data_IF_947963596557
#
_entry.id   IF_947963596557
#
_cell.length_a   1.000
_cell.length_b   1.000
_cell.length_c   1.000
_cell.angle_alpha   90.00
_cell.angle_beta   90.00
_cell.angle_gamma   90.00
#
_symmetry.space_group_name_H-M   'P 1'
#
loop_
_entity.id
_entity.type
_entity.pdbx_description
1 polymer ?
#
# COMPACT_ATOMS: atom_id res chain seq x y z
N UNK A 1 7.78 -34.23 2.19
CA UNK A 1 6.66 -33.88 1.06
C UNK A 1 6.87 -32.30 0.44
N UNK A 2 8.07 -32.01 -0.51
CA UNK A 2 8.14 -30.74 -0.96
C UNK A 2 8.15 -29.57 -0.42
N UNK A 3 8.79 -29.35 0.08
CA UNK A 3 9.56 -27.65 0.22
C UNK A 3 10.27 -27.05 -0.83
N UNK A 4 10.06 -27.22 -1.74
CA UNK A 4 10.74 -26.06 -3.06
C UNK A 4 10.07 -24.87 -3.26
N UNK A 5 10.64 -24.12 -2.10
CA UNK A 5 10.17 -22.57 -1.88
C UNK A 5 11.32 -22.14 -2.42
N UNK A 6 11.20 -21.85 -3.91
CA UNK A 6 12.34 -20.94 -4.51
C UNK A 6 11.86 -19.43 -4.10
N UNK A 7 13.02 -18.86 -3.03
CA UNK A 7 13.27 -17.46 -3.14
C UNK A 7 13.81 -16.57 -3.97
N UNK A 8 13.19 -15.65 -4.59
CA UNK A 8 14.16 -14.79 -5.50
C UNK A 8 14.84 -13.85 -4.78
N UNK A 9 15.79 -13.83 -4.29
CA UNK A 9 17.06 -12.91 -4.15
C UNK A 9 16.93 -11.68 -4.69
N UNK A 10 16.32 -10.81 -5.09
CA UNK A 10 16.72 -9.64 -6.00
C UNK A 10 16.89 -8.66 -5.19
N UNK A 11 18.46 -8.10 -5.11
CA UNK A 11 18.75 -6.59 -4.39
C UNK A 11 19.00 -6.83 -2.67
N UNK A 12 20.49 -7.34 -2.60
CA UNK A 12 21.03 -6.78 -1.08
C UNK A 12 21.82 -5.74 -1.31
N UNK A 13 21.15 -4.72 -1.31
CA UNK A 13 21.72 -3.01 -0.67
C UNK A 13 23.27 -3.66 -0.24
N UNK A 14 24.23 -2.73 -0.54
CA UNK A 14 25.81 -2.83 -0.05
C UNK A 14 25.82 -1.54 0.93
N UNK A 15 25.17 -1.83 2.27
CA UNK A 15 25.63 -0.60 3.25
C UNK A 15 26.90 -1.71 3.87
N UNK A 16 28.15 -0.97 4.01
CA UNK A 16 29.38 -1.07 4.50
C UNK A 16 29.48 -0.67 5.90
N UNK A 17 29.38 -1.29 6.87
CA UNK A 17 30.50 -1.11 8.17
C UNK A 17 29.59 -2.03 9.39
N UNK A 18 30.84 -3.18 9.67
CA UNK A 18 30.74 -4.02 10.95
C UNK A 18 31.91 -4.56 10.94
N UNK A 19 32.16 -5.31 11.58
CA UNK A 19 33.63 -6.05 11.84
C UNK A 19 33.52 -7.95 11.67
N UNK A 20 35.01 -8.75 11.39
CA UNK A 20 34.76 -10.22 11.04
C UNK A 20 35.01 -10.90 12.23
N UNK A 21 33.68 -11.36 12.30
CA UNK A 21 33.63 -12.70 12.75
C UNK A 21 33.43 -13.94 12.14
N UNK A 22 34.75 -14.69 11.90
CA UNK A 22 35.02 -16.11 11.34
C UNK A 22 33.50 -16.54 11.08
N UNK A 23 32.76 -16.58 10.56
CA UNK A 23 31.94 -17.47 10.16
C UNK A 23 32.00 -18.29 8.66
N UNK A 24 32.13 -19.55 9.36
CA UNK A 24 32.37 -20.20 7.40
C UNK A 24 31.72 -19.88 6.24
N UNK A 25 31.90 -18.76 5.78
CA UNK A 25 31.45 -18.78 4.38
C UNK A 25 30.94 -19.66 3.57
N UNK A 26 29.76 -20.06 3.17
CA UNK A 26 29.26 -21.35 2.07
C UNK A 26 29.67 -20.49 0.92
N UNK A 27 30.62 -20.13 0.15
CA UNK A 27 31.19 -20.15 -1.14
C UNK A 27 29.60 -20.42 -2.21
N UNK A 28 29.00 -19.71 -2.14
CA UNK A 28 27.90 -19.72 -3.36
C UNK A 28 28.60 -19.80 -4.72
N UNK A 29 28.46 -20.91 -5.05
CA UNK A 29 29.19 -21.61 -6.14
C UNK A 29 28.18 -20.63 -7.14
N UNK A 30 28.67 -19.83 -8.19
CA UNK A 30 28.20 -18.88 -9.00
C UNK A 30 27.95 -19.55 -10.41
N UNK A 31 26.94 -20.09 -10.90
CA UNK A 31 26.22 -21.23 -11.66
C UNK A 31 26.59 -20.12 -13.14
N UNK A 32 27.08 -21.08 -14.15
CA UNK A 32 27.41 -20.62 -15.12
C UNK A 32 26.31 -19.82 -16.05
N UNK A 33 26.83 -18.95 -16.96
CA UNK A 33 25.46 -18.41 -18.01
C UNK A 33 24.68 -18.99 -18.79
N UNK A 34 25.23 -20.68 -18.83
CA UNK A 34 24.74 -20.86 -19.56
C UNK A 34 23.29 -22.03 -18.76
N UNK A 35 24.36 -22.34 -17.46
CA UNK A 35 22.95 -23.12 -16.36
C UNK A 35 22.19 -22.51 -16.29
N UNK A 36 21.95 -21.12 -16.25
CA UNK A 36 21.27 -20.51 -15.17
C UNK A 36 20.48 -19.96 -16.23
N UNK A 37 20.85 -19.73 -17.48
CA UNK A 37 19.30 -20.16 -18.70
C UNK A 37 18.76 -21.25 -18.98
N UNK A 38 19.68 -22.23 -18.91
CA UNK A 38 18.65 -23.65 -18.77
C UNK A 38 17.59 -23.89 -17.66
N UNK A 39 18.00 -23.28 -16.58
CA UNK A 39 17.28 -23.64 -14.62
C UNK A 39 15.37 -22.67 -15.68
N UNK A 40 16.78 -21.13 -16.07
CA UNK A 40 15.20 -20.11 -16.26
C UNK A 40 14.12 -20.92 -17.71
N UNK A 41 14.60 -21.64 -18.72
CA UNK A 41 14.41 -22.28 -19.44
C UNK A 41 12.66 -23.40 -18.95
N UNK A 42 13.64 -23.97 -17.99
CA UNK A 42 12.78 -25.19 -17.11
C UNK A 42 11.88 -24.67 -16.60
N UNK A 43 11.86 -23.61 -15.46
CA UNK A 43 10.60 -22.90 -15.07
C UNK A 43 9.89 -22.24 -16.19
N UNK A 44 9.96 -21.85 -17.30
CA UNK A 44 9.25 -21.03 -18.32
C UNK A 44 8.20 -22.63 -18.83
N UNK A 45 9.04 -23.67 -18.93
CA UNK A 45 8.31 -24.62 -19.48
C UNK A 45 7.21 -25.54 -18.16
N UNK A 46 7.41 -25.59 -17.24
CA UNK A 46 6.83 -25.93 -15.79
C UNK A 46 6.15 -24.95 -15.97
N UNK A 47 6.22 -23.90 -15.79
CA UNK A 47 5.05 -22.38 -15.88
C UNK A 47 3.63 -22.95 -16.96
N UNK A 48 4.28 -22.57 -18.28
CA UNK A 48 3.38 -23.43 -19.55
C UNK A 48 2.42 -24.42 -19.28
N UNK A 49 3.25 -25.68 -18.85
CA UNK A 49 2.60 -26.31 -17.93
C UNK A 49 0.86 -26.39 -17.16
N UNK A 50 1.57 -25.74 -16.36
CA UNK A 50 0.30 -25.60 -15.73
C UNK A 50 -0.29 -24.25 -16.18
N UNK A 51 0.04 -23.41 -17.19
CA UNK A 51 -1.27 -22.41 -17.62
C UNK A 51 -1.81 -23.66 -18.52
N UNK A 52 -1.54 -24.31 -19.46
CA UNK A 52 -2.11 -25.00 -20.20
C UNK A 52 -2.11 -26.20 -20.01
N UNK A 53 -2.72 -26.41 -18.75
CA UNK A 53 -3.29 -27.93 -18.24
C UNK A 53 -4.80 -28.23 -18.23
N UNK A 54 -4.99 -28.87 -18.78
CA UNK A 54 -7.00 -29.12 -19.52
C UNK A 54 -7.80 -28.98 -18.47
N UNK A 55 -7.35 -29.00 -16.94
CA UNK A 55 -8.01 -28.90 -15.56
C UNK A 55 -7.63 -27.67 -15.45
N UNK A 56 -8.94 -26.83 -15.28
CA UNK A 56 -9.00 -25.67 -14.91
C UNK A 56 -8.66 -25.07 -13.29
N UNK A 57 -9.30 -25.92 -12.43
CA UNK A 57 -8.86 -25.84 -11.16
C UNK A 57 -7.45 -25.28 -10.80
N UNK A 58 -6.45 -26.56 -11.82
CA UNK A 58 -5.10 -26.30 -11.35
C UNK A 58 -4.73 -24.34 -11.93
N UNK A 59 -4.97 -24.53 -13.18
CA UNK A 59 -4.85 -23.12 -13.81
C UNK A 59 -5.14 -22.24 -12.85
N UNK A 60 -5.92 -22.39 -11.96
CA UNK A 60 -6.55 -20.78 -11.29
C UNK A 60 -5.72 -20.95 -10.15
N UNK A 61 -5.49 -22.11 -9.58
CA UNK A 61 -4.87 -22.59 -8.67
C UNK A 61 -3.32 -21.77 -8.89
N UNK A 62 -3.14 -22.04 -9.76
CA UNK A 62 -1.58 -21.38 -10.24
C UNK A 62 -1.69 -20.09 -10.11
N UNK A 63 -2.84 -19.41 -11.31
CA UNK A 63 -2.67 -17.69 -10.85
C UNK A 63 -2.65 -17.33 -9.66
N UNK A 64 -3.11 -18.02 -8.69
CA UNK A 64 -3.44 -17.56 -7.04
C UNK A 64 -2.19 -17.46 -6.68
N UNK A 65 -1.39 -18.89 -6.48
CA UNK A 65 -0.27 -18.91 -5.69
C UNK A 65 1.00 -18.19 -6.39
N UNK A 66 0.42 -17.40 -7.67
CA UNK A 66 1.55 -16.43 -8.14
C UNK A 66 0.92 -14.95 -7.48
N UNK A 67 0.07 -14.65 -7.54
CA UNK A 67 -0.83 -13.19 -6.89
C UNK A 67 0.04 -13.29 -5.99
N UNK A 68 -0.68 -14.38 -5.00
CA UNK A 68 -0.42 -13.84 -3.24
C UNK A 68 1.01 -14.22 -3.00
N UNK A 69 1.73 -14.53 -4.16
CA UNK A 69 3.57 -14.32 -3.94
C UNK A 69 3.79 -13.07 -4.07
N UNK A 70 2.96 -12.27 -5.22
CA UNK A 70 3.36 -10.82 -5.74
C UNK A 70 2.53 -10.31 -4.94
N UNK A 71 1.19 -9.99 -4.08
CA UNK A 71 1.23 -9.64 -2.77
C UNK A 71 1.96 -9.43 -1.52
N UNK A 72 2.60 -10.86 -1.07
CA UNK A 72 3.41 -10.33 0.00
C UNK A 72 4.76 -9.78 -0.53
N UNK A 73 5.01 -9.96 -1.30
CA UNK A 73 6.05 -9.09 -1.95
C UNK A 73 6.29 -7.56 -1.99
N UNK A 74 4.92 -7.19 -2.30
CA UNK A 74 4.71 -5.58 -2.23
C UNK A 74 4.40 -5.22 -0.97
N UNK A 75 3.71 -5.99 -0.14
CA UNK A 75 3.70 -5.66 1.17
C UNK A 75 5.08 -5.59 2.04
N UNK A 76 6.13 -6.56 2.29
CA UNK A 76 7.31 -6.48 2.59
C UNK A 76 7.99 -5.08 1.54
N UNK A 77 7.57 -4.93 0.85
CA UNK A 77 8.71 -3.82 -0.06
C UNK A 77 7.79 -2.40 0.57
N UNK A 78 5.57 -2.62 0.87
CA UNK A 78 5.39 -1.16 1.72
C UNK A 78 5.96 -1.02 2.71
N UNK A 79 6.10 -2.06 3.86
CA UNK A 79 6.75 -1.66 5.05
C UNK A 79 7.98 -1.24 5.34
N UNK A 80 8.74 -1.39 3.86
CA UNK A 80 10.20 -0.03 3.97
C UNK A 80 9.79 1.01 4.03
N UNK A 81 8.76 1.59 3.78
CA UNK A 81 8.41 3.37 3.54
C UNK A 81 7.46 4.06 4.72
N UNK A 82 7.14 2.86 6.13
CA UNK A 82 6.67 2.72 6.86
C UNK A 82 7.46 3.63 8.15
N UNK A 83 7.37 4.91 7.85
CA UNK A 83 8.59 5.92 8.97
C UNK A 83 7.52 5.30 10.02
N UNK A 84 8.40 4.94 11.36
CA UNK A 84 8.17 4.53 12.79
C UNK A 84 7.17 6.09 13.16
N UNK A 85 6.19 6.16 13.36
CA UNK A 85 5.40 6.94 14.18
C UNK A 85 6.29 7.38 15.88
N UNK A 86 7.26 8.41 15.55
CA UNK A 86 7.29 9.29 16.73
C UNK A 86 6.20 9.49 17.79
N UNK A 87 5.95 9.32 18.61
CA UNK A 87 5.16 9.85 19.80
C UNK A 87 5.36 11.48 19.67
N UNK A 88 3.86 11.33 18.94
CA UNK A 88 3.50 13.20 19.19
C UNK A 88 3.89 13.88 20.31
N UNK A 89 5.13 14.97 20.43
CA UNK A 89 5.22 15.38 21.48
C UNK A 89 3.70 16.28 21.71
N UNK A 90 3.58 16.27 23.28
CA UNK A 90 2.54 16.88 23.99
C UNK A 90 2.20 18.47 23.83
N UNK A 91 2.09 18.46 21.95
CA UNK A 91 1.80 20.03 21.91
C UNK A 91 0.47 20.04 22.45
N UNK A 92 0.47 21.17 23.35
CA UNK A 92 -0.61 21.51 23.95
C UNK A 92 -1.81 22.44 23.27
N UNK A 93 -3.10 21.51 23.15
CA UNK A 93 -4.13 21.62 21.84
C UNK A 93 -4.56 22.82 22.73
N UNK A 94 -4.25 24.04 21.88
CA UNK A 94 -4.60 25.59 22.01
C UNK A 94 -6.09 25.22 22.19
N UNK A 95 -7.06 25.13 23.56
CA UNK A 95 -8.29 25.06 23.21
C UNK A 95 -9.21 26.38 22.48
N UNK A 96 -9.16 25.98 20.77
CA UNK A 96 -9.56 27.20 20.15
C UNK A 96 -10.98 27.09 20.74
N UNK A 97 -11.69 28.30 21.20
CA UNK A 97 -12.88 28.75 21.48
C UNK A 97 -13.69 28.11 20.40
N UNK A 98 -15.86 27.69 20.26
CA UNK A 98 -16.14 27.32 19.27
C UNK A 98 -16.22 29.05 18.23
N UNK A 99 -16.33 30.23 18.73
CA UNK A 99 -16.17 31.46 17.79
C UNK A 99 -15.23 31.16 17.39
N UNK A 100 -14.32 31.05 17.65
CA UNK A 100 -12.73 31.17 16.91
C UNK A 100 -12.76 30.38 16.20
N UNK A 101 -13.34 29.09 16.22
CA UNK A 101 -12.87 28.41 15.42
C UNK A 101 -14.17 28.59 13.95
N UNK A 102 -15.43 28.88 13.99
CA UNK A 102 -16.03 29.22 13.32
C UNK A 102 -15.70 30.23 12.90
N UNK A 103 -15.11 31.45 13.13
CA UNK A 103 -14.39 32.87 12.45
C UNK A 103 -13.50 32.19 12.04
N UNK A 104 -12.40 31.08 12.12
CA UNK A 104 -11.77 30.47 11.41
C UNK A 104 -12.07 29.70 10.36
N UNK A 105 -12.39 29.19 10.30
CA UNK A 105 -13.99 28.64 9.24
C UNK A 105 -13.96 29.86 8.40
N UNK A 106 -15.25 30.78 8.29
CA UNK A 106 -15.52 31.71 7.46
C UNK A 106 -14.41 32.18 6.97
N UNK A 107 -13.53 32.39 7.40
CA UNK A 107 -11.96 33.52 7.00
C UNK A 107 -11.29 32.68 6.24
N UNK A 108 -10.75 31.32 6.51
CA UNK A 108 -10.18 30.76 5.88
C UNK A 108 -10.49 30.09 4.56
N UNK A 109 -11.50 30.03 4.51
CA UNK A 109 -12.47 29.54 3.29
C UNK A 109 -12.60 30.51 2.41
N UNK A 110 -12.78 32.23 2.44
CA UNK A 110 -12.59 32.99 1.34
C UNK A 110 -11.14 33.33 1.18
N UNK A 111 -10.23 32.95 1.60
CA UNK A 111 -8.92 32.98 1.36
C UNK A 111 -8.35 31.95 -0.32
N UNK A 112 -7.66 32.44 -1.04
CA UNK A 112 -6.93 31.68 -2.04
C UNK A 112 -5.78 30.48 -1.72
N UNK A 113 -5.44 31.29 -0.85
CA UNK A 113 -4.28 30.42 -0.21
C UNK A 113 -3.83 28.82 -0.05
N UNK A 114 -3.91 27.87 -1.25
CA UNK A 114 -4.20 26.45 -0.67
C UNK A 114 -2.49 25.58 -1.40
N UNK A 115 -2.51 24.45 -0.56
CA UNK A 115 -1.52 23.31 -1.09
C UNK A 115 -2.30 22.22 -1.14
N UNK A 116 -1.65 22.11 -3.00
CA UNK A 116 -2.37 20.62 -3.35
C UNK A 116 -1.40 19.59 -3.29
N UNK A 117 -2.13 18.36 -2.67
CA UNK A 117 -1.82 16.92 -2.24
C UNK A 117 -2.21 16.65 -3.45
N UNK A 118 -1.46 15.76 -4.41
CA UNK A 118 -1.82 14.57 -5.39
C UNK A 118 -1.78 12.80 -5.00
N UNK A 119 -1.42 12.72 -5.93
CA UNK A 119 -1.37 10.75 -5.52
C UNK A 119 0.04 10.70 -4.95
N UNK A 120 0.67 11.30 -4.82
CA UNK A 120 2.23 11.40 -3.84
C UNK A 120 1.03 10.96 -2.04
N UNK A 121 0.33 11.72 -1.99
CA UNK A 121 0.01 12.23 -0.58
C UNK A 121 0.79 12.42 0.35
N UNK A 122 0.82 12.76 1.54
CA UNK A 122 1.55 13.70 2.77
C UNK A 122 2.78 13.49 2.73
N UNK A 123 3.99 14.50 2.04
CA UNK A 123 5.60 14.43 2.42
C UNK A 123 6.18 15.63 2.40
N UNK A 124 7.48 15.52 3.01
CA UNK A 124 8.34 16.62 3.81
C UNK A 124 7.76 17.86 2.67
N UNK A 125 7.64 18.28 1.03
CA UNK A 125 7.30 19.23 0.67
C UNK A 125 6.15 19.66 0.86
N UNK A 126 4.96 19.09 1.12
CA UNK A 126 3.50 19.28 1.26
C UNK A 126 3.44 20.45 3.10
N UNK A 127 4.52 19.72 4.11
CA UNK A 127 4.65 20.33 5.21
C UNK A 127 5.00 21.84 5.16
N UNK A 128 6.71 21.46 4.13
CA UNK A 128 7.39 22.90 3.59
C UNK A 128 6.65 23.58 3.02
N UNK A 129 5.32 23.39 2.76
CA UNK A 129 4.60 24.70 1.64
C UNK A 129 3.63 25.26 2.23
N UNK A 130 2.97 24.33 3.84
CA UNK A 130 2.67 24.80 4.58
C UNK A 130 3.18 25.57 5.25
N UNK A 131 4.34 25.41 5.90
CA UNK A 131 4.85 26.39 6.75
C UNK A 131 5.39 27.69 5.78
N UNK A 132 5.30 27.67 4.97
CA UNK A 132 5.75 28.70 3.86
C UNK A 132 4.34 29.97 3.61
N UNK A 133 3.20 28.93 3.43
CA UNK A 133 1.93 29.81 3.66
C UNK A 133 2.20 30.33 5.16
N UNK A 134 2.39 29.55 6.28
CA UNK A 134 2.05 30.47 7.46
C UNK A 134 2.59 31.66 7.85
N UNK A 135 4.16 31.75 7.08
CA UNK A 135 4.76 32.88 7.11
C UNK A 135 3.88 34.17 6.90
N UNK A 136 2.88 34.67 6.04
CA UNK A 136 2.00 35.63 5.84
C UNK A 136 0.25 34.91 6.09
N UNK A 137 0.02 34.42 6.44
CA UNK A 137 -1.22 33.44 6.52
C UNK A 137 -1.46 32.53 7.61
N UNK A 138 -2.75 33.37 8.84
CA UNK A 138 -2.92 32.44 9.77
C UNK A 138 -3.49 30.84 9.33
N UNK A 139 -4.21 30.59 8.13
CA UNK A 139 -4.61 29.40 8.14
C UNK A 139 -4.46 29.02 6.38
N UNK A 140 -4.21 27.79 6.00
CA UNK A 140 -4.40 27.00 4.73
C UNK A 140 -4.57 26.01 4.18
N UNK A 141 -5.55 26.20 3.43
CA UNK A 141 -6.54 24.85 2.57
C UNK A 141 -5.73 24.03 2.08
N UNK A 142 -5.66 23.21 2.72
CA UNK A 142 -5.06 22.00 1.94
C UNK A 142 -5.66 20.73 0.99
N UNK A 143 -5.74 20.50 -0.27
CA UNK A 143 -6.53 20.46 -1.38
C UNK A 143 -5.99 18.76 -1.70
N UNK A 144 -6.64 17.87 -1.53
CA UNK A 144 -5.90 16.50 -1.64
C UNK A 144 -7.35 16.25 -2.86
N UNK A 145 -6.63 15.88 -3.99
CA UNK A 145 -6.72 15.20 -5.19
C UNK A 145 -6.03 14.50 -5.80
N UNK A 146 -5.94 13.26 -6.46
CA UNK A 146 -7.26 12.62 -6.34
C UNK A 146 -6.83 12.06 -4.66
N UNK A 147 -8.00 11.73 -3.82
CA UNK A 147 -8.27 10.88 -3.22
C UNK A 147 -8.97 10.09 -2.55
N UNK A 148 -9.24 8.66 -1.74
CA UNK A 148 -9.90 7.83 -1.49
C UNK A 148 -10.89 8.34 -0.48
N UNK A 149 -12.43 7.88 -0.24
CA UNK A 149 -13.31 8.01 0.65
C UNK A 149 -12.47 7.76 1.97
N UNK A 150 -12.62 8.10 2.54
CA UNK A 150 -11.65 8.59 4.47
C UNK A 150 -10.44 8.53 4.46
N UNK A 151 -9.26 8.40 3.29
CA UNK A 151 -8.21 8.68 3.09
C UNK A 151 -7.73 10.64 3.74
N UNK A 152 -8.37 11.41 3.17
CA UNK A 152 -9.09 12.55 3.77
C UNK A 152 -8.69 13.21 5.14
N UNK A 153 -8.81 12.00 6.03
CA UNK A 153 -9.10 11.98 7.31
C UNK A 153 -7.45 11.25 7.86
N UNK A 154 -7.06 10.62 7.51
CA UNK A 154 -5.51 10.26 7.43
C UNK A 154 -4.68 11.24 7.12
N UNK A 155 -4.76 11.92 6.19
CA UNK A 155 -3.74 12.90 5.75
C UNK A 155 -4.20 14.01 6.39
N UNK A 156 -5.54 15.15 7.10
CA UNK A 156 -5.58 15.21 8.31
C UNK A 156 -4.55 15.38 9.36
N UNK A 157 -4.80 13.95 9.98
CA UNK A 157 -4.11 14.06 11.17
C UNK A 157 -2.49 13.76 10.85
N UNK A 158 -2.13 13.31 9.64
CA UNK A 158 -0.68 12.64 9.62
C UNK A 158 0.28 14.52 9.33
N UNK A 159 -0.86 15.23 8.76
CA UNK A 159 -0.25 16.78 8.35
C UNK A 159 -0.64 17.53 9.93
N UNK A 160 -1.59 17.25 10.63
CA UNK A 160 -1.63 18.28 11.87
C UNK A 160 -0.41 18.06 12.70
N UNK A 161 -0.24 16.22 13.02
CA UNK A 161 1.23 15.72 13.49
C UNK A 161 2.37 16.24 13.12
N UNK A 162 2.77 16.37 11.48
CA UNK A 162 4.14 16.66 11.49
C UNK A 162 4.46 17.96 10.91
N UNK A 163 3.18 19.00 10.55
CA UNK A 163 3.16 20.43 10.58
C UNK A 163 2.94 20.90 12.12
N UNK A 164 2.93 20.62 12.59
CA UNK A 164 2.01 21.11 14.17
C UNK A 164 0.88 22.02 13.89
N UNK A 165 0.58 21.59 13.35
CA UNK A 165 -1.40 22.41 12.81
C UNK A 165 -2.26 21.77 13.49
N UNK A 166 -3.42 23.27 13.51
CA UNK A 166 -4.44 22.73 14.27
C UNK A 166 -5.54 22.36 12.95
N UNK A 167 -6.10 21.28 13.04
CA UNK A 167 -7.66 21.34 12.51
C UNK A 167 -8.79 21.49 11.98
N UNK A 168 -9.33 22.66 11.39
CA UNK A 168 -10.20 23.38 11.75
C UNK A 168 -11.73 22.65 10.86
N UNK A 169 -11.57 22.29 10.09
CA UNK A 169 -12.94 21.88 8.77
C UNK A 169 -12.34 20.97 8.18
N UNK A 170 -12.57 19.85 8.02
CA UNK A 170 -13.16 18.91 7.11
C UNK A 170 -13.81 18.61 6.26
N UNK A 171 -13.61 19.23 4.24
CA UNK A 171 -14.72 19.91 3.61
C UNK A 171 -15.05 18.10 2.25
N UNK A 172 -16.31 18.30 1.86
CA UNK A 172 -16.49 16.74 1.25
C UNK A 172 -16.09 17.09 -0.05
N UNK A 173 -15.35 17.83 -0.19
CA UNK A 173 -14.75 18.12 -1.09
C UNK A 173 -12.85 17.88 -1.58
N UNK A 174 -13.10 16.93 -0.48
CA UNK A 174 -11.42 16.77 -0.19
C UNK A 174 -10.42 17.29 0.44
N UNK A 175 -11.01 18.96 0.68
CA UNK A 175 -10.23 19.95 1.30
C UNK A 175 -10.44 20.27 3.01
N UNK A 176 -8.57 20.64 3.59
CA UNK A 176 -8.52 20.83 4.96
C UNK A 176 -8.21 21.76 4.59
N UNK A 177 -8.94 22.58 5.73
CA UNK A 177 -8.81 23.86 6.68
C UNK A 177 -7.50 23.79 8.05
N UNK A 178 -6.22 24.47 7.22
CA UNK A 178 -5.85 23.92 8.96
C UNK A 178 -5.32 25.95 9.49
N UNK A 179 -5.38 25.70 10.37
CA UNK A 179 -4.43 27.03 11.17
C UNK A 179 -2.97 26.53 11.62
N UNK A 180 -2.21 27.71 11.88
CA UNK A 180 -0.99 27.49 12.18
C UNK A 180 -0.77 27.62 13.56
N UNK A 181 -1.88 28.14 14.55
CA UNK A 181 -1.84 28.35 15.72
C UNK A 181 -1.55 29.97 16.40
N UNK A 182 -2.16 30.50 17.38
CA UNK A 182 -1.62 31.82 17.68
C UNK A 182 0.21 32.34 18.13
N UNK A 183 0.33 30.79 18.55
CA UNK A 183 1.95 31.02 18.74
C UNK A 183 3.08 30.45 17.83
N UNK A 184 2.29 30.48 17.06
CA UNK A 184 3.79 29.74 15.46
C UNK A 184 4.90 30.58 15.40
N UNK A 185 5.94 29.73 15.43
CA UNK A 185 7.26 30.39 15.18
C UNK A 185 7.62 29.55 14.10
N UNK A 186 7.71 29.80 12.58
CA UNK A 186 8.97 29.24 11.85
C UNK A 186 9.46 28.37 12.59
N UNK A 187 9.96 27.09 12.23
CA UNK A 187 10.58 25.93 12.29
C UNK A 187 12.05 26.07 11.54
N UNK A 188 13.24 25.82 12.34
CA UNK A 188 14.39 26.33 11.40
C UNK A 188 14.45 24.89 10.33
N UNK A 189 13.75 23.71 10.65
CA UNK A 189 14.01 22.32 10.03
C UNK A 189 12.56 22.36 9.80
N UNK A 190 12.27 23.17 8.08
CA UNK A 190 10.93 23.39 7.56
C UNK A 190 10.30 22.20 6.98
N UNK A 191 10.99 21.43 6.90
CA UNK A 191 10.79 19.58 6.20
C UNK A 191 11.01 18.93 7.32
N UNK A 192 9.88 17.87 8.17
CA UNK A 192 10.20 17.18 8.73
C UNK A 192 11.16 15.66 8.29
N UNK A 193 11.96 15.30 9.66
CA UNK A 193 13.14 14.43 8.99
C UNK A 193 11.90 12.77 8.86
N UNK A 194 10.61 12.38 9.97
CA UNK A 194 10.10 12.00 9.76
C UNK A 194 9.22 11.69 8.35
N UNK A 195 9.59 12.58 7.34
CA UNK A 195 8.75 12.36 6.44
C UNK A 195 9.45 11.47 4.84
N UNK A 196 8.73 11.16 4.26
CA UNK A 196 9.27 10.54 2.91
C UNK A 196 9.72 11.74 2.17
N UNK A 197 10.98 11.35 1.14
CA UNK A 197 11.14 12.26 -0.17
C UNK A 197 10.12 12.21 -1.00
N UNK A 198 10.18 13.16 -1.82
CA UNK A 198 9.10 13.40 -3.25
C UNK A 198 8.89 12.57 -4.43
N UNK A 199 10.25 11.19 -4.14
CA UNK A 199 10.53 10.51 -5.11
C UNK A 199 9.94 9.53 -4.46
N UNK A 200 10.58 8.21 -3.14
CA UNK A 200 9.87 7.19 -2.38
C UNK A 200 8.14 7.62 -2.13
N UNK A 201 7.37 9.02 -1.90
CA UNK A 201 6.66 8.87 -1.64
C UNK A 201 5.70 8.30 -2.91
N UNK A 202 6.01 8.81 -4.26
CA UNK A 202 5.66 8.28 -5.81
C UNK A 202 6.04 6.80 -5.85
N UNK A 203 7.22 6.19 -5.14
CA UNK A 203 7.27 4.97 -5.28
C UNK A 203 6.62 3.78 -4.24
N UNK A 204 5.79 4.33 -2.96
CA UNK A 204 4.85 4.08 -1.61
C UNK A 204 3.75 3.79 -2.74
N UNK A 205 3.57 5.06 -3.05
CA UNK A 205 2.29 5.33 -4.27
C UNK A 205 1.77 3.86 -5.29
N UNK A 206 2.93 3.73 -5.78
CA UNK A 206 3.16 2.90 -6.92
C UNK A 206 2.67 1.52 -7.00
N UNK A 207 2.74 0.85 -5.20
CA UNK A 207 3.26 -0.23 -4.95
C UNK A 207 1.96 -0.18 -4.38
N UNK A 208 1.40 0.66 -3.32
CA UNK A 208 0.16 0.37 -3.41
C UNK A 208 -1.09 0.35 -3.91
N UNK A 209 -1.02 0.90 -5.38
CA UNK A 209 -1.69 0.81 -6.46
C UNK A 209 -1.64 -0.73 -7.19
N UNK A 210 -0.33 -1.11 -7.04
CA UNK A 210 -0.25 -2.59 -7.64
C UNK A 210 -0.52 -3.19 -6.91
N UNK A 211 -0.24 -3.33 -5.16
CA UNK A 211 -1.03 -4.25 -4.42
C UNK A 211 -2.74 -4.46 -4.39
N UNK A 212 -3.26 -2.79 -4.34
CA UNK A 212 -4.58 -2.77 -4.42
C UNK A 212 -5.49 -3.72 -5.99
N UNK A 213 -4.58 -3.51 -7.14
CA UNK A 213 -4.94 -4.54 -8.43
C UNK A 213 -4.81 -5.66 -8.32
N UNK A 214 -3.92 -6.39 -7.50
CA UNK A 214 -3.20 -7.67 -7.28
C UNK A 214 -4.38 -8.55 -6.45
N UNK A 215 -4.66 -7.62 -5.14
CA UNK A 215 -5.31 -8.30 -4.01
C UNK A 215 -7.08 -7.97 -4.96
N UNK A 216 -7.36 -7.25 -5.77
CA UNK A 216 -8.93 -7.60 -6.29
C UNK A 216 -8.56 -8.90 -7.16
N UNK A 217 -7.49 -9.23 -8.19
CA UNK A 217 -7.40 -9.84 -9.24
C UNK A 217 -7.38 -11.36 -8.38
N UNK A 218 -6.54 -11.57 -6.72
CA UNK A 218 -7.00 -12.77 -5.60
C UNK A 218 -8.34 -12.48 -5.63
N UNK A 219 -8.82 -12.17 -5.36
CA UNK A 219 -10.55 -12.18 -4.62
C UNK A 219 -11.69 -12.91 -6.20
N UNK A 220 -10.89 -12.61 -7.61
CA UNK A 220 -11.47 -12.92 -8.70
C UNK A 220 -11.35 -13.80 -8.98
N UNK A 221 -9.70 -14.36 -9.00
CA UNK A 221 -9.61 -15.97 -8.89
C UNK A 221 -10.52 -16.57 -7.58
N UNK A 222 -10.27 -16.57 -6.53
CA UNK A 222 -11.24 -16.75 -5.44
C UNK A 222 -12.75 -17.30 -5.67
N UNK A 223 -13.26 -16.50 -6.36
CA UNK A 223 -14.89 -16.34 -6.83
C UNK A 223 -14.52 -17.71 -7.68
N UNK A 224 -13.57 -17.13 -8.68
CA UNK A 224 -13.86 -18.13 -9.81
C UNK A 224 -13.06 -19.88 -9.26
N UNK A 225 -12.83 -19.72 -8.42
CA UNK A 225 -12.23 -21.51 -8.05
C UNK A 225 -13.29 -21.84 -6.76
N UNK A 226 -14.57 -20.82 -6.24
CA UNK A 226 -15.51 -21.39 -5.59
C UNK A 226 -16.54 -21.72 -6.57
N UNK A 227 -16.38 -21.10 -7.96
CA UNK A 227 -17.82 -21.51 -8.70
C UNK A 227 -17.33 -22.56 -9.41
N UNK A 228 -15.67 -22.77 -9.46
CA UNK A 228 -15.62 -24.14 -10.16
C UNK A 228 -16.17 -25.18 -9.14
N UNK A 229 -15.81 -25.15 -8.35
CA UNK A 229 -16.08 -26.17 -7.10
C UNK A 229 -17.68 -26.47 -6.98
N UNK A 230 -18.31 -25.62 -6.67
CA UNK A 230 -19.69 -25.67 -6.51
C UNK A 230 -20.54 -26.41 -8.00
N UNK A 231 -20.18 -25.65 -8.89
CA UNK A 231 -20.29 -26.88 -10.49
C UNK A 231 -19.81 -28.02 -10.51
N UNK A 232 -18.82 -28.74 -9.86
CA UNK A 232 -18.25 -29.78 -9.84
C UNK A 232 -18.75 -30.33 -8.62
N UNK A 233 -19.56 -30.28 -7.45
CA UNK A 233 -20.34 -30.79 -6.71
C UNK A 233 -21.66 -31.11 -7.29
N UNK A 234 -22.38 -30.31 -7.78
CA UNK A 234 -23.71 -29.94 -8.84
C UNK A 234 -23.62 -31.14 -9.25
N UNK A 235 -22.66 -30.93 -10.36
CA UNK A 235 -22.40 -32.53 -11.37
C UNK A 235 -22.62 -33.51 -10.58
N UNK A 236 -21.75 -34.01 -9.77
CA UNK A 236 -21.51 -35.01 -9.29
C UNK A 236 -22.77 -35.58 -8.01
N UNK A 237 -23.53 -34.67 -7.73
CA UNK A 237 -24.96 -35.14 -7.10
C UNK A 237 -26.26 -35.37 -8.52
N UNK A 238 -25.91 -34.31 -9.41
CA UNK A 238 -27.27 -35.10 -10.76
C UNK A 238 -26.43 -36.56 -10.62
N UNK A 239 -25.39 -36.99 -11.10
CA UNK A 239 -25.09 -38.31 -11.93
C UNK A 239 -25.10 -39.38 -10.61
N UNK A 240 -24.93 -38.54 -9.42
CA UNK A 240 -25.41 -39.95 -8.32
C UNK A 240 -27.05 -40.31 -7.95
N UNK A 241 -27.67 -38.91 -8.57
CA UNK A 241 -29.10 -39.12 -8.60
C UNK A 241 -29.47 -39.58 -9.78
N UNK A 242 -28.87 -39.69 -11.08
CA UNK A 242 -29.13 -40.67 -11.80
C UNK A 242 -28.94 -41.86 -12.07
N UNK A 243 -27.93 -42.26 -11.11
CA UNK A 243 -27.71 -43.56 -11.13
C UNK A 243 -28.44 -44.14 -9.91
N UNK A 244 -28.99 -43.47 -8.98
CA UNK A 244 -29.69 -44.05 -7.87
C UNK A 244 -31.74 -44.13 -8.81
N UNK A 245 -32.11 -43.37 -9.60
CA UNK A 245 -33.40 -44.14 -10.01
C UNK A 245 -32.92 -45.10 -11.13
N UNK A 246 -31.50 -45.13 -12.06
CA UNK A 246 -31.72 -46.63 -12.91
C UNK A 246 -31.59 -47.57 -12.48
N UNK A 247 -31.18 -47.68 -10.90
CA UNK A 247 -31.22 -49.01 -9.79
C UNK A 247 -32.34 -48.84 -9.53
N UNK A 248 -33.39 -48.11 -9.16
CA UNK A 248 -34.43 -48.62 -9.08
C UNK A 248 -35.91 -48.76 -9.78
N UNK A 249 -35.30 -48.58 -11.05
CA UNK A 249 -36.38 -48.90 -12.02
C UNK A 249 -36.24 -50.49 -12.59
N UNK A 250 -35.13 -51.27 -12.64
CA UNK A 250 -34.49 -52.41 -12.92
C UNK A 250 -34.87 -53.53 -11.55
N UNK A 251 -35.39 -53.28 -10.59
CA UNK A 251 -36.02 -54.55 -9.48
C UNK A 251 -37.67 -54.02 -9.67
#
# INVERSE_FOLDING_TARGET
MDDDVIRFSVNKSSDKNGSPRKGRTTKRVKMSKKAKLNELRFYRLKAKKKMNSPNPEVRIRYKLEKAKRKEAWLIEKLRKYEVPMAPAEAYDPEILTEEERHYLKRTGEKKKNYVPVGRRGVFGGVVLNMHLHWKKHETVKVICKPCKPGQVHEYAEELARLSKGIVIDIKPNNAILFYRGKNYVQPTVMSPPDTLSKEKALEKYRYEQSLEHTSQFIEKLEEELEAYHKHVADYKKSKDEALHIDCKVTT
#
